data_IF_282823849572
#
_entry.id   IF_282823849572
#
_cell.length_a   1.000
_cell.length_b   1.000
_cell.length_c   1.000
_cell.angle_alpha   90.00
_cell.angle_beta   90.00
_cell.angle_gamma   90.00
#
_symmetry.space_group_name_H-M   'P 1'
#
loop_
_entity.id
_entity.type
_entity.pdbx_description
1 polymer ?
#
# COMPACT_ATOMS: atom_id res chain seq x y z
N UNK A 1 5.46 -12.67 3.31
CA UNK A 1 5.69 -11.10 2.72
C UNK A 1 5.59 -10.17 4.14
N UNK A 2 4.55 -9.33 4.50
CA UNK A 2 4.12 -8.82 5.42
C UNK A 2 5.12 -8.87 6.66
N UNK A 3 5.13 -9.90 7.06
CA UNK A 3 6.44 -10.33 8.43
C UNK A 3 7.72 -9.85 7.99
N UNK A 4 7.89 -9.80 6.81
CA UNK A 4 9.74 -9.70 6.09
C UNK A 4 9.47 -8.27 6.07
N UNK A 5 8.81 -7.46 6.32
CA UNK A 5 8.49 -5.80 6.32
C UNK A 5 8.12 -5.31 5.10
N UNK A 6 7.54 -6.41 4.24
CA UNK A 6 6.76 -5.89 2.70
C UNK A 6 5.61 -5.93 2.60
N UNK A 7 4.95 -4.64 2.09
CA UNK A 7 3.31 -4.62 1.45
C UNK A 7 3.27 -4.98 0.33
N UNK A 8 2.94 -6.14 -0.25
CA UNK A 8 2.48 -6.30 -1.34
C UNK A 8 0.80 -6.57 -1.98
N UNK A 9 0.24 -5.90 -2.64
CA UNK A 9 -1.20 -5.38 -2.79
C UNK A 9 -1.67 -6.78 -3.43
N UNK A 10 -2.81 -6.60 -3.04
CA UNK A 10 -3.64 -8.36 -3.41
C UNK A 10 -3.76 -8.54 -5.11
N UNK A 11 -3.39 -7.86 -5.99
CA UNK A 11 -2.96 -8.34 -7.75
C UNK A 11 -1.53 -8.31 -7.70
N UNK A 12 -0.46 -7.85 -6.44
CA UNK A 12 0.74 -8.54 -6.86
C UNK A 12 0.81 -10.18 -6.06
N UNK A 13 0.19 -10.28 -4.98
CA UNK A 13 -0.01 -11.70 -4.59
C UNK A 13 -0.60 -12.72 -5.58
N UNK A 14 -1.69 -11.86 -6.18
CA UNK A 14 -2.75 -12.51 -6.87
C UNK A 14 -1.72 -13.49 -8.57
N UNK A 15 -0.87 -12.11 -9.00
CA UNK A 15 -0.12 -12.32 -9.99
C UNK A 15 0.96 -13.16 -9.67
N UNK A 16 1.68 -13.67 -8.28
CA UNK A 16 2.62 -14.14 -7.80
C UNK A 16 2.02 -15.48 -8.08
N UNK A 17 0.76 -16.25 -7.60
CA UNK A 17 0.59 -17.32 -7.80
C UNK A 17 -0.20 -17.91 -8.97
N UNK A 18 -0.63 -16.85 -10.05
CA UNK A 18 -1.17 -16.97 -11.11
C UNK A 18 0.43 -17.47 -12.19
N UNK A 19 1.40 -16.30 -11.80
CA UNK A 19 2.86 -17.03 -12.37
C UNK A 19 3.03 -18.65 -11.94
N UNK A 20 2.87 -18.85 -10.76
CA UNK A 20 3.34 -20.68 -10.59
C UNK A 20 2.16 -21.24 -11.26
N UNK A 21 2.43 -22.00 -12.54
CA UNK A 21 1.89 -22.76 -12.95
C UNK A 21 0.93 -24.05 -12.67
N UNK A 22 1.77 -24.12 -11.05
CA UNK A 22 1.85 -25.60 -10.41
C UNK A 22 0.55 -25.44 -9.14
N UNK A 23 -0.53 -26.29 -9.43
CA UNK A 23 -1.52 -26.57 -8.17
C UNK A 23 -2.13 -25.34 -7.29
N UNK A 24 -2.11 -24.11 -7.55
CA UNK A 24 -2.16 -23.74 -6.21
C UNK A 24 -1.59 -23.33 -5.42
N UNK A 25 -0.18 -23.80 -5.42
CA UNK A 25 0.66 -24.05 -4.26
C UNK A 25 2.51 -23.37 -4.62
N UNK A 26 2.73 -22.59 -4.17
CA UNK A 26 3.89 -21.77 -4.63
C UNK A 26 5.37 -22.82 -3.38
N UNK A 27 6.13 -23.52 -4.41
CA UNK A 27 7.15 -24.11 -4.12
C UNK A 27 8.51 -23.15 -2.86
N UNK A 28 9.01 -23.21 -2.10
CA UNK A 28 9.98 -22.53 -1.32
C UNK A 28 11.03 -21.74 -2.40
N UNK A 29 11.36 -22.49 -3.47
CA UNK A 29 12.03 -21.84 -4.81
C UNK A 29 11.73 -20.51 -5.18
N UNK A 30 10.41 -20.65 -5.63
CA UNK A 30 9.44 -19.72 -6.15
C UNK A 30 9.51 -18.86 -5.57
N UNK A 31 8.71 -18.75 -4.21
CA UNK A 31 8.59 -17.58 -2.94
C UNK A 31 9.90 -17.33 -2.81
N UNK A 32 11.29 -17.72 -3.01
CA UNK A 32 12.18 -16.59 -2.75
C UNK A 32 12.31 -15.69 -3.96
N UNK A 33 12.31 -16.50 -5.85
CA UNK A 33 12.27 -15.85 -6.79
C UNK A 33 11.14 -14.55 -7.01
N UNK A 34 9.73 -15.02 -6.08
CA UNK A 34 8.91 -13.76 -6.30
C UNK A 34 9.30 -12.74 -5.06
N UNK A 35 9.73 -12.53 -3.65
CA UNK A 35 10.60 -12.10 -2.65
C UNK A 35 11.60 -11.30 -3.12
N UNK A 36 12.27 -11.89 -4.50
CA UNK A 36 12.90 -10.95 -4.82
C UNK A 36 13.17 -10.06 -5.57
N UNK A 37 11.99 -10.47 -6.59
CA UNK A 37 11.81 -9.90 -7.82
C UNK A 37 10.49 -8.41 -6.70
N UNK A 38 9.74 -8.92 -5.90
CA UNK A 38 8.64 -8.00 -5.19
C UNK A 38 9.89 -7.04 -4.48
N UNK A 39 10.59 -7.29 -3.84
CA UNK A 39 11.92 -6.38 -3.18
C UNK A 39 12.75 -5.51 -3.83
N UNK A 40 13.33 -5.19 -5.36
CA UNK A 40 13.36 -4.70 -5.62
C UNK A 40 12.37 -3.58 -6.59
N UNK A 41 11.35 -3.88 -6.59
CA UNK A 41 9.95 -3.37 -7.06
C UNK A 41 9.07 -2.79 -5.87
N UNK A 42 9.40 -2.90 -4.79
CA UNK A 42 9.06 -2.51 -3.24
C UNK A 42 9.22 -0.89 -3.26
N UNK A 43 8.65 -0.26 -3.95
CA UNK A 43 9.19 1.47 -3.79
C UNK A 43 7.87 2.01 -3.14
N UNK A 44 6.77 1.45 -2.36
CA UNK A 44 5.73 2.06 -2.07
C UNK A 44 6.07 3.36 -0.76
N UNK A 45 7.04 3.62 -0.42
CA UNK A 45 7.42 4.71 0.29
C UNK A 45 7.69 5.87 -0.60
N UNK A 46 8.24 5.45 -1.51
CA UNK A 46 8.87 7.04 -2.72
C UNK A 46 7.99 7.02 -3.74
N UNK A 47 6.99 6.09 -3.93
CA UNK A 47 5.37 6.31 -4.80
C UNK A 47 4.80 6.80 -3.96
N UNK A 48 4.05 6.57 -2.88
CA UNK A 48 3.37 7.06 -1.82
C UNK A 48 4.15 8.78 -1.81
N UNK A 49 5.32 8.73 -1.27
CA UNK A 49 5.43 10.20 -1.38
C UNK A 49 5.55 11.09 -2.22
N UNK A 50 5.88 10.94 -3.98
CA UNK A 50 6.28 11.01 -5.11
C UNK A 50 4.75 11.69 -5.34
N UNK A 51 3.44 11.01 -4.69
CA UNK A 51 2.16 10.89 -5.10
C UNK A 51 1.59 12.34 -4.48
N UNK A 52 1.81 12.46 -3.32
CA UNK A 52 1.27 13.61 -2.40
C UNK A 52 2.35 14.38 -2.79
N UNK A 53 3.51 14.48 -3.13
CA UNK A 53 4.44 16.08 -3.52
C UNK A 53 3.75 16.20 -4.60
N UNK A 54 3.41 15.62 -6.12
CA UNK A 54 2.49 15.51 -7.00
C UNK A 54 0.76 16.70 -6.47
N UNK A 55 0.59 16.25 -5.73
CA UNK A 55 -0.90 16.87 -5.39
C UNK A 55 -0.85 17.67 -4.44
N UNK A 56 0.33 18.20 -3.45
CA UNK A 56 0.26 19.25 -2.79
C UNK A 56 1.24 20.31 -3.67
N UNK A 57 0.70 21.13 -3.84
CA UNK A 57 1.57 22.08 -4.88
C UNK A 57 1.78 23.37 -4.33
N UNK A 58 0.65 23.25 -2.35
CA UNK A 58 1.81 24.37 -1.27
C UNK A 58 2.52 24.16 -0.52
N UNK A 59 3.10 22.66 -0.71
CA UNK A 59 4.17 22.20 0.16
C UNK A 59 3.75 22.41 1.88
N UNK A 60 1.93 22.08 2.26
CA UNK A 60 1.84 21.66 3.34
C UNK A 60 2.27 20.62 4.02
N UNK A 61 2.52 19.45 3.53
CA UNK A 61 3.07 18.69 4.05
C UNK A 61 1.60 17.34 4.84
N UNK A 62 0.47 17.90 4.26
CA UNK A 62 -0.77 17.25 4.25
C UNK A 62 -1.58 17.45 3.36
N UNK A 63 -2.65 16.07 3.48
CA UNK A 63 -3.49 16.49 2.12
C UNK A 63 -5.26 15.67 3.08
N UNK A 64 -6.16 16.61 2.36
CA UNK A 64 -7.34 16.40 2.50
C UNK A 64 -7.68 15.18 2.91
N UNK A 65 -8.36 14.39 4.14
CA UNK A 65 -9.24 12.63 3.89
C UNK A 65 -9.73 12.50 2.84
N UNK A 66 -10.53 12.80 2.19
CA UNK A 66 -11.76 13.09 1.24
C UNK A 66 -10.63 12.93 -0.47
N UNK A 67 -9.29 13.65 -0.29
CA UNK A 67 -8.51 13.11 -1.19
C UNK A 67 -7.26 12.13 -1.37
N UNK A 68 -7.41 12.07 0.15
CA UNK A 68 -6.09 10.55 -0.04
C UNK A 68 -6.48 9.26 -1.24
N UNK A 69 -8.09 9.43 -0.95
CA UNK A 69 -8.43 7.86 -2.29
C UNK A 69 -8.20 8.46 -2.92
N UNK A 70 -8.40 9.61 -3.76
CA UNK A 70 -8.01 9.82 -5.41
C UNK A 70 -6.34 9.91 -5.50
N UNK A 71 -5.43 10.33 -4.43
CA UNK A 71 -4.21 9.69 -4.12
C UNK A 71 -3.69 8.05 -4.42
N UNK A 72 -4.15 7.72 -3.44
CA UNK A 72 -4.20 6.27 -3.01
C UNK A 72 -4.67 5.45 -4.66
N UNK A 73 -5.89 5.48 -4.88
CA UNK A 73 -6.21 5.23 -6.25
C UNK A 73 -5.64 5.42 -7.65
N UNK A 74 -4.85 6.65 -7.71
CA UNK A 74 -3.67 6.90 -9.17
C UNK A 74 -2.65 6.12 -9.30
N UNK A 75 -2.02 6.30 -7.81
CA UNK A 75 -0.58 6.07 -7.84
C UNK A 75 -0.34 4.07 -7.72
N UNK A 76 -1.94 3.59 -6.96
CA UNK A 76 -1.98 1.70 -6.59
C UNK A 76 -3.08 1.29 -7.50
N UNK A 77 -3.52 0.17 -6.63
CA UNK A 77 -4.74 -0.31 -6.82
C UNK A 77 -5.59 0.33 -6.61
N UNK A 78 -6.86 -0.42 -7.64
CA UNK A 78 -7.95 0.67 -6.83
C UNK A 78 -8.44 0.05 -5.35
N UNK A 79 -8.27 0.73 -4.21
CA UNK A 79 -8.82 0.84 -2.97
C UNK A 79 -10.20 0.57 -3.14
N UNK A 80 -11.26 0.14 -2.47
CA UNK A 80 -12.68 0.33 -2.08
C UNK A 80 -12.61 1.26 -0.97
N UNK A 81 -14.03 1.74 -1.15
CA UNK A 81 -14.60 2.67 -0.35
C UNK A 81 -14.46 1.94 1.53
N UNK A 82 -14.61 0.46 1.69
CA UNK A 82 -14.46 -0.27 2.70
C UNK A 82 -13.26 -0.27 3.11
N UNK A 83 -12.04 -0.63 2.75
CA UNK A 83 -10.58 -0.47 2.82
C UNK A 83 -9.91 0.73 3.21
N UNK A 84 -11.01 1.85 2.50
CA UNK A 84 -10.45 3.48 3.12
C UNK A 84 -10.97 3.15 4.49
N UNK A 85 -12.12 3.23 4.51
CA UNK A 85 -12.57 3.10 5.83
C UNK A 85 -12.00 2.74 7.16
N UNK A 86 -11.47 1.36 6.36
CA UNK A 86 -10.51 0.49 7.47
C UNK A 86 -9.21 1.62 7.49
N UNK A 87 -8.74 2.12 6.49
CA UNK A 87 -7.68 2.73 6.50
C UNK A 87 -7.69 3.99 7.48
N UNK A 88 -8.87 4.98 7.09
CA UNK A 88 -9.10 5.92 8.09
C UNK A 88 -9.16 5.70 9.89
N UNK A 89 -9.87 4.66 9.84
CA UNK A 89 -9.95 4.07 11.37
C UNK A 89 -8.81 3.39 12.32
N UNK A 90 -7.99 2.99 11.35
CA UNK A 90 -6.49 2.31 11.54
C UNK A 90 -6.01 3.94 11.93
N UNK A 91 -5.44 4.50 11.04
CA UNK A 91 -4.92 5.50 10.92
C UNK A 91 -5.22 6.75 11.83
N UNK A 92 -6.43 6.61 12.60
CA UNK A 92 -7.27 7.89 13.64
C UNK A 92 -7.28 8.65 12.71
N UNK A 93 -8.10 9.02 11.51
CA UNK A 93 -8.01 9.80 10.92
C UNK A 93 -9.24 10.49 11.01
N UNK A 94 -9.82 11.37 11.42
CA UNK A 94 -11.16 12.11 11.25
C UNK A 94 -11.56 12.22 9.43
N UNK A 95 -12.72 12.01 9.46
CA UNK A 95 -13.08 11.63 8.20
C UNK A 95 -13.58 13.28 7.06
N UNK A 96 -13.42 14.86 8.46
CA UNK A 96 -13.05 15.80 7.53
C UNK A 96 -11.96 16.12 8.04
N UNK A 97 -10.50 15.61 8.04
CA UNK A 97 -9.55 15.91 8.67
C UNK A 97 -8.52 16.40 7.61
N UNK A 98 -7.17 16.97 8.15
CA UNK A 98 -5.84 16.75 7.38
C UNK A 98 -5.30 15.66 7.37
N UNK A 99 -4.35 14.51 6.21
CA UNK A 99 -3.74 13.76 6.54
C UNK A 99 -2.15 14.12 6.68
N UNK A 100 -1.59 14.03 7.28
CA UNK A 100 0.05 14.26 6.81
C UNK A 100 0.87 12.65 6.28
N UNK A 101 2.09 13.14 5.55
CA UNK A 101 2.40 12.07 4.97
C UNK A 101 2.94 11.13 5.85
N UNK A 102 3.53 11.44 7.27
CA UNK A 102 4.43 10.57 8.27
C UNK A 102 3.06 9.87 8.98
N UNK A 103 1.31 9.68 8.67
CA UNK A 103 0.68 9.26 8.93
C UNK A 103 -0.10 8.22 8.24
N UNK A 104 0.18 8.40 7.21
CA UNK A 104 0.01 7.12 6.14
C UNK A 104 0.87 6.22 5.57
N UNK A 105 2.47 7.25 5.68
CA UNK A 105 3.43 6.04 5.57
C UNK A 105 3.23 5.07 6.62
N UNK A 106 3.10 6.05 7.83
CA UNK A 106 2.97 4.80 9.06
C UNK A 106 1.56 3.64 8.90
N UNK A 107 0.51 4.22 8.14
CA UNK A 107 -0.69 3.29 8.26
C UNK A 107 -0.35 2.15 7.14
N UNK A 108 0.31 2.73 5.67
CA UNK A 108 0.88 1.73 4.75
C UNK A 108 1.68 1.11 4.79
N UNK A 109 2.90 0.94 5.77
CA UNK A 109 3.98 0.66 5.99
C UNK A 109 3.75 -0.19 7.08
N UNK A 110 2.91 0.07 8.09
CA UNK A 110 2.63 -1.30 9.25
C UNK A 110 1.83 -2.18 8.81
N UNK A 111 2.69 -3.40 8.61
CA UNK A 111 1.92 -4.01 8.49
C UNK A 111 0.35 -4.85 9.93
N UNK A 112 -0.53 -4.73 8.52
CA UNK A 112 -1.99 -5.12 9.29
C UNK A 112 -1.78 -5.89 10.30
N UNK A 113 -2.20 -5.91 11.24
CA UNK A 113 -1.92 -7.06 12.55
C UNK A 113 -2.96 -8.06 12.21
N UNK A 114 -2.50 -9.08 11.91
CA UNK A 114 -3.52 -10.31 11.27
C UNK A 114 -3.54 -10.65 12.43
N UNK A 115 -5.28 -10.86 12.43
CA UNK A 115 -6.36 -11.14 13.68
C UNK A 115 -6.90 -12.88 13.29
#
# INVERSE_FOLDING_TARGET
MRSLGFSPTVNEITRYYTSSEKDGSIDFATFLEVMHEHSEKEKCQQEVTAAFRAHDRGGQGSVPAGELFNILTRFGEKITDAEVKSLYQEANIRPNGRVTYDQILGVLLTPMPDY
#
